data_IF_716429694697
#
_entry.id   IF_716429694697
#
_cell.length_a   1.000
_cell.length_b   1.000
_cell.length_c   1.000
_cell.angle_alpha   90.00
_cell.angle_beta   90.00
_cell.angle_gamma   90.00
#
_symmetry.space_group_name_H-M   'P 1'
#
loop_
_entity.id
_entity.type
_entity.pdbx_description
1 polymer ?
#
# COMPACT_ATOMS: atom_id res chain seq x y z
N UNK A 1 12.69 18.88 -27.48
CA UNK A 1 11.23 18.41 -26.59
C UNK A 1 11.17 16.69 -26.28
N UNK A 2 10.78 16.38 -25.60
CA UNK A 2 10.87 14.77 -25.45
C UNK A 2 8.79 14.89 -24.96
N UNK A 3 8.42 14.11 -25.84
CA UNK A 3 7.20 13.89 -26.05
C UNK A 3 6.63 12.56 -25.07
N UNK A 4 6.55 13.14 -23.94
CA UNK A 4 5.66 12.06 -22.64
C UNK A 4 4.53 11.99 -24.02
N UNK A 5 4.54 10.54 -24.17
CA UNK A 5 3.36 9.93 -25.17
C UNK A 5 2.93 9.38 -23.66
N UNK A 6 1.55 10.50 -23.31
CA UNK A 6 0.51 9.67 -22.56
C UNK A 6 0.33 8.18 -22.91
N UNK A 7 0.37 7.12 -21.88
CA UNK A 7 -0.36 5.78 -22.06
C UNK A 7 -0.01 5.18 -20.67
N UNK A 8 -1.05 5.49 -19.88
CA UNK A 8 -1.47 4.54 -19.07
C UNK A 8 -1.11 3.54 -18.39
N UNK A 9 -0.62 4.44 -17.39
CA UNK A 9 0.47 3.75 -15.90
C UNK A 9 -0.10 5.49 -15.27
N UNK A 10 -0.25 5.20 -13.86
CA UNK A 10 -0.94 6.40 -13.05
C UNK A 10 0.28 7.01 -12.88
N UNK A 11 0.07 8.32 -12.43
CA UNK A 11 0.88 9.78 -12.43
C UNK A 11 1.42 9.18 -10.56
N UNK A 12 2.30 9.27 -10.42
CA UNK A 12 3.07 9.17 -9.40
C UNK A 12 3.21 10.18 -8.80
N UNK A 13 2.80 11.23 -8.71
CA UNK A 13 3.38 12.74 -7.99
C UNK A 13 1.29 12.20 -7.58
N UNK A 14 0.37 12.14 -8.12
CA UNK A 14 -0.51 11.80 -7.57
C UNK A 14 -0.92 10.94 -6.30
N UNK A 15 -0.05 9.53 -6.61
CA UNK A 15 0.25 8.28 -6.21
C UNK A 15 0.45 8.83 -4.76
N UNK A 16 1.99 9.51 -4.85
CA UNK A 16 2.75 10.09 -3.79
C UNK A 16 1.51 11.31 -2.66
N UNK A 17 0.35 11.59 -3.28
CA UNK A 17 -0.25 12.36 -2.41
C UNK A 17 -1.47 11.64 -2.45
N UNK A 18 -1.88 10.48 -2.39
CA UNK A 18 -3.07 9.30 -1.99
C UNK A 18 -3.04 9.82 -0.33
N UNK A 19 -3.86 10.44 0.21
CA UNK A 19 -4.61 10.88 1.76
C UNK A 19 -5.51 9.77 2.25
N UNK A 20 -5.60 8.58 1.24
CA UNK A 20 -6.91 7.91 1.55
C UNK A 20 -5.72 6.14 1.40
N UNK A 21 -6.25 5.14 1.55
CA UNK A 21 -6.30 4.01 1.80
C UNK A 21 -7.24 3.36 0.30
N UNK A 22 -8.21 4.19 -0.32
CA UNK A 22 -9.16 3.93 -1.27
C UNK A 22 -8.23 4.20 -2.30
N UNK A 23 -7.67 5.65 -2.43
CA UNK A 23 -6.66 6.21 -3.60
C UNK A 23 -5.70 5.01 -3.59
N UNK A 24 -5.39 4.85 -2.69
CA UNK A 24 -3.41 3.44 -2.72
C UNK A 24 -4.23 2.17 -3.04
N UNK A 25 -5.64 1.84 -2.54
CA UNK A 25 -6.05 0.76 -3.38
C UNK A 25 -5.81 0.40 -4.97
N UNK A 26 -6.34 2.06 -5.53
CA UNK A 26 -6.80 1.60 -6.66
C UNK A 26 -5.01 2.24 -7.73
N UNK A 27 -4.03 2.88 -6.93
CA UNK A 27 -2.62 2.99 -7.54
C UNK A 27 -1.97 1.88 -7.15
N UNK A 28 -2.36 0.74 -6.04
CA UNK A 28 -1.45 -0.84 -6.60
C UNK A 28 -1.63 -1.13 -7.71
N UNK A 29 -3.73 -1.20 -8.12
CA UNK A 29 -3.81 -1.66 -9.41
C UNK A 29 -3.42 -0.79 -10.47
N UNK A 30 -3.16 -0.52 -10.55
CA UNK A 30 -2.85 0.55 -11.93
C UNK A 30 -1.13 0.65 -12.05
N UNK A 31 -0.67 0.48 -10.73
CA UNK A 31 1.05 0.96 -11.34
C UNK A 31 1.68 -1.02 -11.53
N UNK A 32 0.56 -1.65 -11.17
CA UNK A 32 0.83 -3.00 -10.65
C UNK A 32 0.31 -3.87 -12.29
N UNK A 33 -0.08 -3.11 -12.97
CA UNK A 33 -1.28 -3.39 -13.89
C UNK A 33 -0.26 -4.39 -14.81
N UNK A 34 0.90 -3.79 -15.26
CA UNK A 34 1.95 -4.10 -16.01
C UNK A 34 2.96 -5.08 -15.48
N UNK A 35 3.04 -5.66 -14.23
CA UNK A 35 3.89 -6.14 -14.00
C UNK A 35 3.95 -7.22 -13.39
N UNK A 36 5.10 -8.10 -13.03
CA UNK A 36 5.33 -9.93 -12.85
C UNK A 36 3.82 -10.05 -12.77
N UNK A 37 3.41 -11.24 -12.75
CA UNK A 37 2.06 -11.78 -12.26
C UNK A 37 2.15 -11.97 -11.02
N UNK A 38 3.12 -12.04 -10.24
CA UNK A 38 2.98 -12.68 -8.69
C UNK A 38 2.87 -11.30 -8.22
N UNK A 39 3.56 -10.01 -8.85
CA UNK A 39 3.71 -8.75 -8.02
C UNK A 39 2.49 -8.18 -8.24
N UNK A 40 1.83 -8.50 -9.47
CA UNK A 40 0.65 -7.48 -9.97
C UNK A 40 -0.70 -8.88 -8.99
N UNK A 41 -0.51 -9.79 -8.50
CA UNK A 41 -1.31 -10.76 -7.73
C UNK A 41 -1.31 -10.18 -6.15
N UNK A 42 -0.18 -9.91 -5.61
CA UNK A 42 0.79 -8.90 -4.35
C UNK A 42 -0.33 -7.62 -4.09
N UNK A 43 0.21 -6.93 -5.35
CA UNK A 43 -0.62 -5.37 -5.33
C UNK A 43 -2.40 -5.73 -4.93
N UNK A 44 -2.63 -6.52 -6.38
CA UNK A 44 -4.18 -6.34 -6.33
C UNK A 44 -4.53 -7.34 -4.73
N UNK A 45 -4.02 -8.36 -3.99
CA UNK A 45 -4.34 -8.79 -2.55
C UNK A 45 -4.27 -7.58 -2.04
N UNK A 46 -2.99 -6.35 -1.78
CA UNK A 46 -3.08 -5.58 -0.87
C UNK A 46 -3.99 -4.20 -1.30
N UNK A 47 -4.67 -4.26 -2.49
CA UNK A 47 -6.02 -3.00 -2.92
C UNK A 47 -7.36 -3.96 -2.13
N UNK A 48 -7.62 -5.70 -2.69
CA UNK A 48 -8.62 -5.81 -1.84
C UNK A 48 -8.98 -5.81 -0.87
N UNK A 49 -7.74 -6.09 0.37
CA UNK A 49 -7.28 -6.00 1.30
C UNK A 49 -7.98 -4.71 2.14
N UNK A 50 -7.66 -3.29 1.50
CA UNK A 50 -7.56 -2.09 1.86
C UNK A 50 -9.05 -2.09 2.02
N UNK A 51 -10.06 -2.22 0.59
CA UNK A 51 -11.51 -2.43 0.56
C UNK A 51 -12.27 -2.87 1.25
N UNK A 52 -11.75 -3.79 1.60
CA UNK A 52 -11.92 -4.44 2.97
C UNK A 52 -11.50 -4.15 4.42
N UNK A 53 -10.76 -2.99 4.13
CA UNK A 53 -10.60 -3.03 5.77
C UNK A 53 -9.85 -3.59 6.81
N UNK A 54 -9.21 -4.73 6.22
CA UNK A 54 -8.49 -6.11 6.23
C UNK A 54 -6.80 -5.44 6.37
N UNK A 55 -6.66 -4.54 7.33
CA UNK A 55 -4.99 -4.43 7.50
C UNK A 55 -3.85 -5.24 8.37
N UNK A 56 -4.74 -6.25 8.64
CA UNK A 56 -3.64 -7.67 8.45
C UNK A 56 -2.89 -7.88 7.19
N UNK A 57 -3.95 -8.20 6.35
CA UNK A 57 -3.66 -9.00 5.06
C UNK A 57 -3.15 -7.68 4.38
N UNK A 58 -3.72 -6.19 4.41
CA UNK A 58 -3.00 -5.25 3.64
C UNK A 58 -1.46 -4.99 4.18
N UNK A 59 -1.37 -4.77 5.59
CA UNK A 59 -0.12 -4.64 6.20
C UNK A 59 1.04 -5.62 5.56
N UNK A 60 0.86 -7.21 6.05
CA UNK A 60 1.59 -8.19 5.39
C UNK A 60 1.86 -8.12 3.85
N UNK A 61 0.93 -8.02 2.92
CA UNK A 61 1.17 -8.10 1.37
C UNK A 61 2.15 -6.62 1.27
N UNK A 62 1.91 -5.53 1.40
CA UNK A 62 2.44 -4.57 1.47
C UNK A 62 4.43 -4.80 1.80
N UNK A 63 4.40 -5.29 2.98
CA UNK A 63 5.97 -6.08 3.52
C UNK A 63 6.13 -6.91 2.35
N UNK A 64 5.70 -7.98 2.31
CA UNK A 64 5.94 -8.78 0.99
C UNK A 64 6.49 -7.95 -0.60
N UNK A 65 5.45 -6.91 -1.34
CA UNK A 65 5.98 -6.12 -2.08
C UNK A 65 7.34 -5.28 -1.93
N UNK A 66 7.61 -5.02 -0.73
CA UNK A 66 8.22 -3.94 0.13
C UNK A 66 9.86 -5.01 -0.06
N UNK A 67 9.39 -6.29 0.54
CA UNK A 67 10.57 -6.99 0.86
C UNK A 67 11.01 -7.84 -1.15
N UNK A 68 10.05 -7.78 -1.75
CA UNK A 68 11.07 -7.36 -3.24
C UNK A 68 11.28 -6.62 -4.05
N UNK A 69 12.15 -5.73 -3.43
CA UNK A 69 12.33 -4.17 -3.74
C UNK A 69 13.00 -4.04 -5.29
N UNK A 70 14.22 -5.72 -4.92
CA UNK A 70 14.75 -5.43 -6.51
C UNK A 70 14.40 -5.68 -7.54
N UNK A 71 13.22 -6.36 -7.54
CA UNK A 71 12.49 -6.34 -8.59
C UNK A 71 11.21 -4.98 -8.84
N UNK A 72 11.02 -4.13 -8.22
CA UNK A 72 10.21 -2.94 -8.29
C UNK A 72 10.72 -1.97 -9.17
N UNK A 73 10.07 -1.56 -9.77
CA UNK A 73 10.46 0.20 -10.65
C UNK A 73 10.32 1.23 -9.33
N UNK A 74 10.85 1.74 -9.36
CA UNK A 74 11.15 3.13 -8.41
C UNK A 74 9.81 3.79 -8.19
N UNK A 75 9.00 3.69 -9.59
CA UNK A 75 7.46 3.98 -8.95
C UNK A 75 6.51 3.30 -8.24
N UNK A 76 6.75 2.02 -9.08
CA UNK A 76 6.20 0.60 -7.66
C UNK A 76 6.70 0.97 -6.34
N UNK A 77 7.73 0.90 -6.07
CA UNK A 77 8.42 1.09 -4.54
C UNK A 77 7.81 2.22 -4.09
N UNK A 78 7.59 3.47 -4.41
CA UNK A 78 6.91 4.63 -3.60
C UNK A 78 5.88 4.49 -3.82
N UNK A 79 4.83 4.02 -4.76
CA UNK A 79 3.34 3.44 -4.15
C UNK A 79 2.77 2.61 -3.15
N UNK A 80 4.57 1.89 -3.16
CA UNK A 80 4.00 0.65 -2.07
C UNK A 80 4.22 1.20 -0.54
N UNK A 81 5.48 2.43 -1.02
CA UNK A 81 5.82 3.04 0.64
C UNK A 81 4.60 3.78 0.82
N UNK A 82 4.24 4.87 -0.56
CA UNK A 82 2.67 5.16 0.75
C UNK A 82 1.55 4.49 0.72
N UNK A 83 1.12 3.76 0.14
CA UNK A 83 0.22 2.61 0.55
C UNK A 83 0.77 2.28 2.14
N UNK A 84 1.80 1.89 2.43
CA UNK A 84 2.34 1.53 3.75
C UNK A 84 2.27 2.88 5.12
N UNK A 85 2.26 3.91 4.83
CA UNK A 85 1.82 5.28 5.32
C UNK A 85 0.73 5.25 5.72
N UNK A 86 -0.23 5.27 4.34
CA UNK A 86 -2.05 5.12 4.22
C UNK A 86 -2.53 4.46 5.52
N UNK A 87 -1.39 3.33 5.17
CA UNK A 87 -2.66 1.87 5.84
C UNK A 87 -2.21 2.43 7.58
N UNK A 88 -1.22 2.66 7.97
CA UNK A 88 -0.90 3.22 9.27
C UNK A 88 -1.45 4.20 9.91
N UNK A 89 -1.54 5.17 9.05
CA UNK A 89 -2.71 6.39 9.49
C UNK A 89 -4.33 5.24 9.67
N UNK A 90 -4.44 5.13 8.21
CA UNK A 90 -6.25 4.24 8.88
C UNK A 90 -6.51 3.89 10.04
N UNK A 91 -5.17 2.69 10.21
CA UNK A 91 -5.24 1.76 11.49
C UNK A 91 -5.14 2.54 12.62
N UNK A 92 -5.02 3.77 12.79
CA UNK A 92 -4.86 4.76 13.88
C UNK A 92 -5.92 5.26 13.76
N UNK A 93 -6.16 5.83 13.02
CA UNK A 93 -7.58 6.39 13.05
C UNK A 93 -9.11 5.36 13.20
N UNK A 94 -8.78 4.16 12.91
CA UNK A 94 -9.46 3.12 13.05
C UNK A 94 -9.20 2.30 14.85
N UNK A 95 -8.35 2.93 15.49
CA UNK A 95 -7.96 2.53 16.77
C UNK A 95 -8.61 3.44 17.56
N UNK A 96 -8.48 4.66 17.13
CA UNK A 96 -8.97 6.04 17.94
C UNK A 96 -10.54 5.89 17.83
N UNK A 97 -10.90 5.57 16.80
CA UNK A 97 -12.37 5.58 17.17
C UNK A 97 -13.28 4.07 17.53
N UNK A 98 -11.77 2.97 18.54
CA UNK A 98 -12.48 2.09 19.02
C UNK A 98 -12.31 0.59 18.47
N UNK A 99 -11.71 0.86 17.56
CA UNK A 99 -11.73 -0.51 16.55
C UNK A 99 -10.68 -1.33 17.43
N UNK A 100 -11.20 -2.69 17.83
CA UNK A 100 -10.24 -3.51 18.78
C UNK A 100 -9.61 -4.04 18.23
N UNK A 101 -9.45 -4.65 16.59
CA UNK A 101 -8.68 -5.29 16.00
C UNK A 101 -7.53 -4.57 15.83
N UNK A 102 -7.77 -2.89 15.19
CA UNK A 102 -6.22 -2.09 14.96
C UNK A 102 -5.89 -1.58 16.64
N UNK A 103 -6.38 -1.75 17.06
CA UNK A 103 -6.16 -0.63 18.98
C UNK A 103 -4.82 -2.44 18.77
N UNK A 104 -5.37 -3.83 19.19
CA UNK A 104 -4.41 -4.80 19.15
C UNK A 104 -3.36 -4.69 18.31
N UNK A 105 -3.06 -5.11 17.09
CA UNK A 105 -2.70 -4.69 16.22
C UNK A 105 -0.88 -3.83 16.20
N UNK A 106 -1.79 -2.47 16.45
CA UNK A 106 -0.92 -1.66 17.27
C UNK A 106 0.07 -1.76 18.32
N UNK A 107 -0.85 -2.10 19.21
CA UNK A 107 -0.10 -2.74 20.50
C UNK A 107 1.02 -3.81 20.22
N UNK A 108 0.62 -4.89 19.28
CA UNK A 108 1.53 -5.84 19.05
C UNK A 108 2.69 -4.88 18.10
N UNK A 109 2.63 -4.28 17.65
CA UNK A 109 3.48 -3.52 16.72
C UNK A 109 4.40 -2.97 17.46
N UNK A 110 3.68 -2.41 18.50
CA UNK A 110 5.05 -1.38 19.52
C UNK A 110 5.62 -2.28 20.68
N UNK A 111 5.29 -2.79 21.17
CA UNK A 111 5.84 -4.06 21.56
C UNK A 111 6.65 -4.68 21.23
N UNK A 112 6.56 -5.08 19.74
CA UNK A 112 7.93 -5.68 18.79
C UNK A 112 9.09 -4.38 18.74
N UNK A 113 8.97 -3.20 18.69
CA UNK A 113 9.84 -2.13 18.69
C UNK A 113 10.44 -2.03 19.68
N UNK A 114 10.11 -2.13 21.27
CA UNK A 114 10.40 -2.39 22.60
C UNK A 114 12.10 -3.53 22.89
N UNK A 115 12.35 -4.21 22.34
CA UNK A 115 12.99 -5.41 22.41
C UNK A 115 14.04 -5.09 21.24
#
# INVERSE_FOLDING_TARGET
>A
MLLLNGCDGGNVEEALNADTTDESASDLISFFEKADPNLKKLAKTASDALDQENFVVAVQTINQLRAYGGKLTTDQFMVVSEAGVNIQNAMIEAAERGDKKAQTILNMQSAGRRN
#
